data_IF_977315100960
#
_entry.id   IF_977315100960
#
_cell.length_a   1.000
_cell.length_b   1.000
_cell.length_c   1.000
_cell.angle_alpha   90.00
_cell.angle_beta   90.00
_cell.angle_gamma   90.00
#
_symmetry.space_group_name_H-M   'P 1'
#
loop_
_entity.id
_entity.type
_entity.pdbx_description
1 polymer ?
#
# COMPACT_ATOMS: atom_id res chain seq x y z
N UNK A 1 -4.85 -34.47 10.24
CA UNK A 1 -5.19 -33.18 10.48
C UNK A 1 -3.81 -32.48 9.84
N UNK A 2 -3.87 -31.36 8.73
CA UNK A 2 -2.37 -31.39 8.27
C UNK A 2 -2.08 -29.22 9.10
N UNK A 3 -1.22 -29.56 9.68
CA UNK A 3 -0.43 -28.30 10.10
C UNK A 3 0.30 -27.00 9.10
N UNK A 4 -0.21 -26.19 8.58
CA UNK A 4 1.00 -25.09 8.07
C UNK A 4 1.45 -24.25 9.27
N UNK A 5 2.73 -24.11 8.97
CA UNK A 5 3.51 -23.25 9.43
C UNK A 5 3.45 -22.11 9.05
N UNK A 6 3.93 -21.48 10.09
CA UNK A 6 3.46 -19.87 10.03
C UNK A 6 4.50 -19.12 9.08
N UNK A 7 5.66 -19.50 8.77
CA UNK A 7 6.78 -19.10 8.03
C UNK A 7 5.91 -19.68 5.80
N UNK A 8 5.40 -20.65 5.39
CA UNK A 8 4.17 -21.04 5.16
C UNK A 8 3.36 -20.09 5.05
N UNK A 9 2.17 -19.37 5.96
CA UNK A 9 1.56 -18.81 5.58
C UNK A 9 1.53 -17.31 4.90
N UNK A 10 2.51 -16.65 5.42
CA UNK A 10 3.26 -15.66 5.65
C UNK A 10 3.61 -15.95 3.64
N UNK A 11 3.96 -16.82 3.20
CA UNK A 11 4.30 -17.26 1.55
C UNK A 11 3.24 -17.13 1.21
N UNK A 12 1.84 -18.14 1.40
CA UNK A 12 0.45 -18.02 0.85
C UNK A 12 0.05 -17.20 1.04
N UNK A 13 0.42 -15.98 1.97
CA UNK A 13 -0.82 -14.32 2.06
C UNK A 13 -0.04 -13.43 0.83
N UNK A 14 1.63 -13.89 0.55
CA UNK A 14 2.35 -12.98 -0.10
C UNK A 14 1.53 -13.32 -1.58
N UNK A 15 1.45 -14.56 -1.87
CA UNK A 15 0.80 -15.22 -3.23
C UNK A 15 -0.75 -14.45 -3.41
N UNK A 16 -1.36 -15.00 -2.80
CA UNK A 16 -2.88 -14.26 -2.48
C UNK A 16 -3.29 -13.09 -3.04
N UNK A 17 -2.26 -12.49 -1.85
CA UNK A 17 -2.12 -10.90 -2.46
C UNK A 17 -1.54 -10.62 -3.75
N UNK A 18 -0.82 -10.91 -4.40
CA UNK A 18 -0.38 -10.53 -5.81
C UNK A 18 -1.50 -11.42 -6.80
N UNK A 19 -1.81 -12.36 -6.59
CA UNK A 19 -3.17 -13.09 -7.06
C UNK A 19 -4.35 -11.84 -7.45
N UNK A 20 -4.90 -12.10 -6.28
CA UNK A 20 -5.92 -10.90 -6.16
C UNK A 20 -5.88 -9.31 -7.28
N UNK A 21 -4.52 -8.87 -6.50
CA UNK A 21 -3.89 -7.75 -7.07
C UNK A 21 -3.79 -7.78 -8.93
N UNK A 22 -3.34 -8.63 -9.22
CA UNK A 22 -3.65 -9.02 -10.57
C UNK A 22 -5.00 -9.42 -11.59
N UNK A 23 -5.52 -10.49 -10.50
CA UNK A 23 -6.82 -11.06 -11.35
C UNK A 23 -8.06 -10.40 -11.00
N UNK A 24 -8.41 -9.27 -9.58
CA UNK A 24 -9.43 -9.17 -9.71
C UNK A 24 -10.45 -9.97 -8.83
N UNK A 25 -9.92 -11.57 -8.60
CA UNK A 25 -10.57 -12.11 -7.82
C UNK A 25 -9.97 -13.34 -7.10
N UNK A 26 -10.52 -13.81 -6.28
CA UNK A 26 -9.79 -15.06 -4.73
C UNK A 26 -9.39 -16.21 -5.95
N UNK A 27 -8.39 -16.88 -6.18
CA UNK A 27 -7.80 -17.59 -6.60
C UNK A 27 -8.50 -19.29 -6.29
N UNK A 28 -8.68 -20.15 -7.46
CA UNK A 28 -9.79 -21.23 -6.89
C UNK A 28 -8.41 -22.13 -5.86
N UNK A 29 -7.02 -22.42 -6.14
CA UNK A 29 -6.55 -22.45 -5.05
C UNK A 29 -4.84 -21.82 -5.37
N UNK A 30 -4.07 -22.12 -4.03
CA UNK A 30 -2.78 -21.59 -4.16
C UNK A 30 -1.66 -22.96 -3.55
N UNK A 31 -0.61 -23.49 -3.87
CA UNK A 31 0.32 -24.20 -3.95
C UNK A 31 1.46 -22.88 -3.08
N UNK A 32 1.66 -24.09 -1.37
CA UNK A 32 2.93 -23.23 -0.97
C UNK A 32 3.44 -24.49 -0.32
N UNK A 33 4.87 -24.56 -0.46
CA UNK A 33 5.73 -25.43 0.29
C UNK A 33 5.14 -27.58 -0.05
N UNK A 34 4.93 -27.43 -1.54
CA UNK A 34 4.40 -28.58 -2.00
C UNK A 34 2.71 -28.76 -1.79
N UNK A 35 2.26 -28.28 -0.94
CA UNK A 35 1.34 -28.46 -0.69
C UNK A 35 -0.15 -27.36 -1.25
N UNK A 36 -1.21 -27.53 -1.86
CA UNK A 36 -2.33 -27.31 -2.50
C UNK A 36 -3.30 -26.95 -1.47
N UNK A 37 -3.47 -25.31 -1.11
CA UNK A 37 -4.87 -24.70 -0.15
C UNK A 37 -5.87 -24.50 -1.16
N UNK A 38 -7.07 -24.76 -1.18
CA UNK A 38 -8.06 -24.08 -1.77
C UNK A 38 -8.50 -22.80 -1.40
N UNK A 39 -9.03 -21.60 -1.99
CA UNK A 39 -9.75 -20.49 -1.22
C UNK A 39 -10.26 -20.52 0.19
N UNK A 40 -11.16 -21.44 0.28
CA UNK A 40 -11.77 -21.64 1.51
C UNK A 40 -11.04 -21.43 2.56
N UNK A 41 -9.85 -22.78 2.59
CA UNK A 41 -8.92 -22.87 3.43
C UNK A 41 -7.83 -21.94 3.67
N UNK A 42 -7.56 -21.19 2.23
CA UNK A 42 -7.27 -19.68 2.81
C UNK A 42 -7.49 -18.49 3.12
N UNK A 43 -8.73 -19.26 3.43
CA UNK A 43 -9.17 -17.84 3.97
C UNK A 43 -9.75 -18.39 5.26
N UNK A 44 -9.76 -19.57 5.79
CA UNK A 44 -9.82 -19.49 7.27
C UNK A 44 -8.14 -19.33 7.91
N UNK A 45 -6.87 -20.27 6.96
CA UNK A 45 -5.94 -19.91 7.73
C UNK A 45 -5.53 -18.68 7.66
N UNK A 46 -5.98 -17.36 7.02
CA UNK A 46 -5.57 -16.00 7.03
C UNK A 46 -5.72 -15.42 8.17
N UNK A 47 -7.38 -15.79 7.91
CA UNK A 47 -8.10 -15.36 8.87
C UNK A 47 -7.76 -15.32 10.95
N UNK A 48 -7.04 -16.71 10.74
CA UNK A 48 -6.87 -17.42 12.22
C UNK A 48 -5.70 -16.82 12.51
N UNK A 49 -4.45 -17.22 11.33
CA UNK A 49 -3.24 -15.96 11.20
C UNK A 49 -2.74 -14.92 11.62
N UNK A 50 -4.26 -14.19 11.16
CA UNK A 50 -3.64 -12.67 11.75
C UNK A 50 -4.53 -12.75 13.07
N UNK A 51 -5.16 -13.46 14.12
CA UNK A 51 -5.99 -13.31 15.00
C UNK A 51 -5.03 -13.73 15.78
N UNK A 52 -3.99 -14.84 15.36
CA UNK A 52 -3.24 -15.17 16.45
C UNK A 52 -1.55 -15.13 15.62
N UNK A 53 -0.95 -13.90 15.42
CA UNK A 53 -0.23 -13.50 14.61
C UNK A 53 1.12 -14.71 14.67
N UNK A 54 1.91 -15.11 14.37
CA UNK A 54 2.96 -15.90 14.94
C UNK A 54 2.73 -17.89 15.18
N UNK A 55 1.51 -18.04 15.29
CA UNK A 55 1.25 -18.99 15.33
C UNK A 55 1.44 -20.11 14.20
N UNK A 56 1.36 -21.22 14.02
CA UNK A 56 1.06 -22.31 12.85
C UNK A 56 -0.48 -22.28 12.98
N UNK A 57 -0.91 -22.93 12.01
CA UNK A 57 -2.26 -23.19 11.72
C UNK A 57 -2.61 -24.90 11.72
N UNK A 58 -3.35 -25.22 12.31
CA UNK A 58 -3.77 -26.88 11.69
C UNK A 58 -5.08 -26.30 10.76
N UNK A 59 -5.31 -27.06 9.78
CA UNK A 59 -5.86 -27.07 8.81
C UNK A 59 -6.84 -27.59 8.70
N UNK A 60 -8.35 -27.24 8.61
CA UNK A 60 -9.44 -27.84 8.48
C UNK A 60 -10.10 -28.11 7.36
N UNK A 61 -11.09 -28.63 6.89
CA UNK A 61 -12.07 -29.02 5.23
C UNK A 61 -12.76 -27.97 5.56
N UNK A 62 -13.28 -26.81 4.58
CA UNK A 62 -14.60 -25.49 4.68
C UNK A 62 -14.77 -25.74 3.06
N UNK A 63 -15.93 -25.81 3.67
CA UNK A 63 -17.55 -26.24 2.74
C UNK A 63 -17.18 -24.35 1.74
N UNK A 64 -17.83 -23.77 0.44
CA UNK A 64 -18.19 -22.88 0.27
C UNK A 64 -19.40 -22.20 1.13
N UNK A 65 -19.64 -21.07 1.21
CA UNK A 65 -20.37 -20.10 1.18
C UNK A 65 -21.63 -20.69 0.47
N UNK A 66 -23.16 -20.98 0.84
CA UNK A 66 -24.13 -21.47 0.51
C UNK A 66 -24.61 -20.23 -0.52
N UNK A 67 -24.36 -18.68 0.10
CA UNK A 67 -25.40 -17.49 -0.56
C UNK A 67 -24.12 -16.39 -0.45
N UNK A 68 -22.86 -16.52 -1.04
CA UNK A 68 -22.29 -14.94 -0.63
C UNK A 68 -22.55 -13.77 -1.34
N UNK A 69 -23.00 -12.96 -0.39
CA UNK A 69 -23.27 -11.65 -0.56
C UNK A 69 -22.39 -10.14 -0.23
N UNK A 70 -22.49 -9.34 -0.26
CA UNK A 70 -22.29 -8.02 0.34
C UNK A 70 -22.34 -6.86 -0.31
N UNK A 71 -22.14 -5.77 0.39
CA UNK A 71 -21.89 -4.39 -0.17
C UNK A 71 -20.91 -4.05 -0.79
N UNK A 72 -20.84 -2.73 -1.66
CA UNK A 72 -19.36 -2.05 -1.54
C UNK A 72 -19.10 -0.94 -0.28
N UNK A 73 -18.02 -1.57 0.26
CA UNK A 73 -17.26 -1.06 1.54
C UNK A 73 -15.89 -0.42 0.99
N UNK A 74 -15.86 0.83 1.48
CA UNK A 74 -14.39 1.44 2.21
C UNK A 74 -14.06 1.79 3.31
N UNK A 75 -13.82 0.69 3.97
CA UNK A 75 -13.52 0.60 5.53
C UNK A 75 -12.10 1.04 5.51
N UNK A 76 -11.38 1.85 6.47
CA UNK A 76 -10.14 1.81 7.71
C UNK A 76 -10.58 1.26 9.28
N UNK A 77 -9.94 -0.02 9.49
CA UNK A 77 -9.97 -0.61 10.62
C UNK A 77 -8.95 -0.16 11.21
N UNK A 78 -9.18 0.21 12.63
CA UNK A 78 -7.64 0.18 13.55
C UNK A 78 -7.24 -1.21 14.00
N UNK A 79 -6.21 -1.61 14.31
CA UNK A 79 -5.75 -2.65 15.04
C UNK A 79 -6.62 -3.24 15.84
N UNK A 80 -7.43 -2.89 16.67
CA UNK A 80 -8.63 -3.56 17.34
C UNK A 80 -9.69 -4.18 16.61
N UNK A 81 -10.33 -3.75 15.80
CA UNK A 81 -11.29 -3.93 14.69
C UNK A 81 -10.72 -4.70 13.64
N UNK A 82 -9.58 -4.96 12.82
CA UNK A 82 -9.67 -5.91 11.99
C UNK A 82 -8.91 -7.11 12.70
N UNK A 83 -8.42 -7.41 13.92
CA UNK A 83 -8.36 -8.33 14.60
C UNK A 83 -9.51 -8.99 15.23
N UNK A 84 -10.56 -8.50 15.53
CA UNK A 84 -12.04 -8.71 16.29
C UNK A 84 -12.81 -8.99 14.35
N UNK A 85 -12.41 -8.61 13.95
CA UNK A 85 -13.11 -8.86 12.50
C UNK A 85 -12.59 -10.64 11.49
N UNK A 86 -10.85 -10.53 11.66
CA UNK A 86 -10.60 -11.56 11.71
C UNK A 86 -10.86 -13.11 12.68
N UNK A 87 -11.42 -12.31 13.99
CA UNK A 87 -11.61 -13.21 15.24
C UNK A 87 -12.78 -13.78 14.59
N UNK A 88 -13.72 -13.20 14.04
CA UNK A 88 -15.01 -13.75 13.73
C UNK A 88 -15.19 -14.30 12.83
N UNK A 89 -14.37 -13.65 11.88
CA UNK A 89 -14.09 -14.83 10.23
C UNK A 89 -13.86 -16.13 10.86
N UNK A 90 -12.77 -16.37 11.77
CA UNK A 90 -12.37 -17.96 11.63
C UNK A 90 -13.05 -18.72 12.73
N UNK A 91 -13.84 -18.33 13.61
CA UNK A 91 -14.57 -18.53 14.85
C UNK A 91 -16.05 -19.14 14.15
N UNK A 92 -16.73 -18.21 13.43
CA UNK A 92 -17.65 -18.81 12.62
C UNK A 92 -17.09 -20.05 11.58
N UNK A 93 -16.03 -20.22 11.26
CA UNK A 93 -15.73 -21.32 10.46
C UNK A 93 -15.23 -22.80 10.82
N UNK A 94 -14.81 -22.48 12.18
CA UNK A 94 -14.32 -23.71 13.21
C UNK A 94 -15.99 -23.93 14.12
N UNK A 95 -17.12 -23.05 14.15
CA UNK A 95 -18.21 -23.69 14.56
C UNK A 95 -18.62 -25.19 13.87
N UNK A 96 -18.79 -26.29 14.15
CA UNK A 96 -19.41 -27.60 14.11
C UNK A 96 -20.28 -27.29 12.90
N UNK A 97 -21.68 -26.48 13.35
CA UNK A 97 -22.76 -26.36 12.31
C UNK A 97 -22.38 -25.51 11.14
N UNK A 98 -21.42 -24.60 11.37
CA UNK A 98 -21.02 -24.07 9.67
C UNK A 98 -20.38 -24.63 8.68
N UNK A 99 -18.77 -24.84 9.66
CA UNK A 99 -18.05 -25.33 8.47
C UNK A 99 -17.90 -24.63 7.31
N UNK A 100 -18.06 -23.71 7.26
CA UNK A 100 -17.84 -22.69 5.56
C UNK A 100 -18.10 -21.55 6.00
N UNK A 101 -17.40 -21.22 4.88
CA UNK A 101 -16.80 -19.42 4.43
C UNK A 101 -18.38 -18.97 4.91
N UNK A 102 -18.16 -17.75 5.88
CA UNK A 102 -19.40 -17.04 5.75
C UNK A 102 -20.09 -16.54 4.89
N UNK A 103 -21.07 -16.18 4.57
CA UNK A 103 -21.96 -15.67 3.23
C UNK A 103 -21.51 -14.18 3.16
N UNK A 104 -20.79 -13.19 4.37
CA UNK A 104 -20.48 -12.24 4.46
C UNK A 104 -20.16 -11.83 5.94
N UNK A 105 -18.88 -11.49 6.33
CA UNK A 105 -18.61 -10.46 7.27
C UNK A 105 -19.71 -9.23 7.88
N UNK A 106 -20.10 -9.26 8.84
CA UNK A 106 -20.80 -8.31 9.26
C UNK A 106 -19.04 -7.12 10.32
N UNK A 107 -19.35 -5.85 9.16
CA UNK A 107 -18.22 -5.05 10.19
C UNK A 107 -18.20 -3.66 10.16
N UNK A 108 -18.34 -2.85 11.28
CA UNK A 108 -19.02 -1.63 11.25
C UNK A 108 -20.46 -1.57 10.24
N UNK A 109 -21.76 -1.85 10.89
CA UNK A 109 -22.58 -2.27 10.24
C UNK A 109 -23.07 -2.60 9.01
N UNK A 110 -21.54 -2.74 8.29
CA UNK A 110 -21.21 -3.19 6.75
C UNK A 110 -21.29 -4.78 6.53
N UNK A 111 -22.10 -5.39 5.19
CA UNK A 111 -21.86 -6.60 4.85
C UNK A 111 -20.58 -6.47 4.01
N UNK A 112 -19.82 -6.83 4.12
CA UNK A 112 -18.23 -7.24 3.97
C UNK A 112 -18.39 -8.28 2.87
N UNK A 113 -17.65 -8.66 1.97
CA UNK A 113 -17.70 -9.53 0.97
C UNK A 113 -16.57 -10.92 1.61
N UNK A 114 -16.57 -11.92 1.05
CA UNK A 114 -15.29 -13.06 1.44
C UNK A 114 -14.10 -12.24 0.54
N UNK A 115 -14.26 -11.80 -0.50
CA UNK A 115 -13.02 -11.80 -1.26
C UNK A 115 -11.86 -10.24 -0.22
N UNK A 116 -13.14 -9.28 0.15
CA UNK A 116 -12.75 -8.12 0.48
C UNK A 116 -11.74 -9.09 1.75
N UNK A 117 -12.71 -9.22 2.74
CA UNK A 117 -11.90 -10.06 3.92
C UNK A 117 -10.67 -10.74 3.83
N UNK A 118 -10.61 -11.69 2.94
CA UNK A 118 -9.50 -12.47 2.38
C UNK A 118 -8.04 -12.08 2.66
N UNK A 119 -8.95 -10.70 1.32
CA UNK A 119 -8.02 -10.32 0.47
C UNK A 119 -7.00 -9.14 1.61
N UNK A 120 -8.26 -8.64 3.11
CA UNK A 120 -7.28 -8.02 3.63
C UNK A 120 -6.54 -8.96 4.69
N UNK A 121 -6.76 -9.66 5.21
CA UNK A 121 -6.03 -10.51 5.66
C UNK A 121 -4.69 -10.62 5.52
N UNK A 122 -4.65 -11.28 3.90
CA UNK A 122 -3.26 -11.42 3.35
C UNK A 122 -2.39 -10.37 3.33
N UNK A 123 -3.02 -8.78 3.14
CA UNK A 123 -2.29 -7.40 3.51
C UNK A 123 -1.95 -7.45 4.56
N UNK A 124 -2.74 -7.97 5.65
CA UNK A 124 -2.23 -7.87 7.56
C UNK A 124 -0.84 -8.81 7.68
N UNK A 125 -0.86 -9.43 6.83
CA UNK A 125 0.25 -10.64 7.02
C UNK A 125 1.74 -10.34 6.51
N UNK A 126 1.16 -9.74 5.14
CA UNK A 126 2.56 -9.24 4.12
C UNK A 126 3.01 -8.03 4.96
N UNK A 127 2.51 -7.43 5.60
CA UNK A 127 2.63 -6.20 6.45
C UNK A 127 3.37 -6.74 7.35
N UNK A 128 2.87 -7.31 8.22
CA UNK A 128 3.54 -8.20 9.25
C UNK A 128 4.73 -8.95 9.22
N UNK A 129 5.09 -9.53 7.92
CA UNK A 129 6.32 -10.12 7.70
C UNK A 129 7.10 -9.17 7.11
N UNK A 130 6.84 -7.97 6.50
CA UNK A 130 8.08 -7.28 6.08
C UNK A 130 8.63 -5.98 7.48
N UNK A 131 7.76 -5.98 8.69
CA UNK A 131 7.87 -4.71 9.19
C UNK A 131 7.42 -5.52 11.13
N UNK A 132 7.93 -7.04 11.29
CA UNK A 132 7.77 -7.15 12.46
C UNK A 132 7.05 -6.85 13.51
N UNK A 133 5.95 -6.09 12.81
CA UNK A 133 4.73 -5.60 14.18
C UNK A 133 3.56 -5.45 13.07
N UNK A 134 2.19 -6.12 13.49
CA UNK A 134 0.93 -5.67 13.13
C UNK A 134 0.60 -3.98 12.37
N UNK A 135 -0.44 -4.03 11.58
CA UNK A 135 -0.63 -2.67 10.91
C UNK A 135 -1.21 -1.91 11.89
N UNK A 136 -1.43 -0.43 12.10
CA UNK A 136 -1.82 -0.06 13.31
C UNK A 136 -3.82 0.45 12.17
N UNK A 137 -3.51 0.65 11.24
CA UNK A 137 -4.42 0.33 10.56
C UNK A 137 -4.56 -0.08 9.12
N UNK A 138 -5.75 -1.00 8.46
CA UNK A 138 -6.00 -2.15 7.67
C UNK A 138 -7.18 -1.59 6.54
N UNK A 139 -7.26 -0.96 5.66
CA UNK A 139 -8.35 -0.81 4.61
C UNK A 139 -8.91 -1.84 4.03
N UNK A 140 -9.98 -2.14 4.25
CA UNK A 140 -10.99 -3.18 3.64
C UNK A 140 -11.90 -2.57 2.64
N UNK A 141 -11.91 -2.83 1.52
CA UNK A 141 -12.33 -1.93 0.23
C UNK A 141 -12.67 -3.04 -0.65
N UNK A 142 -13.87 -3.13 -1.69
CA UNK A 142 -14.52 -3.60 -2.29
C UNK A 142 -13.60 -2.69 -3.85
N UNK A 143 -12.79 -3.64 -4.21
CA UNK A 143 -12.19 -3.02 -5.42
C UNK A 143 -13.01 -2.93 -6.57
N UNK A 144 -13.86 -2.32 -6.40
CA UNK A 144 -14.53 -1.63 -8.41
C UNK A 144 -14.80 -0.04 -8.06
N UNK A 145 -13.32 0.46 -8.34
CA UNK A 145 -13.38 1.45 -9.72
C UNK A 145 -12.24 0.97 -10.27
N UNK A 146 -12.85 0.29 -11.06
CA UNK A 146 -12.52 0.01 -12.66
C UNK A 146 -13.67 0.34 -13.40
N UNK A 147 -14.13 1.16 -13.54
CA UNK A 147 -14.89 1.24 -14.70
C UNK A 147 -14.43 0.61 -15.68
N UNK A 148 -15.04 -0.13 -16.59
CA UNK A 148 -14.58 -0.45 -17.83
C UNK A 148 -13.73 0.01 -18.64
N UNK A 149 -12.39 0.28 -18.67
CA UNK A 149 -11.27 0.40 -19.27
C UNK A 149 -11.01 -1.09 -19.61
N UNK A 150 -11.45 -1.14 -20.89
CA UNK A 150 -10.65 -2.09 -21.82
C UNK A 150 -9.38 -2.30 -21.04
N UNK A 151 -8.65 -3.43 -21.17
CA UNK A 151 -7.37 -3.81 -21.14
C UNK A 151 -6.74 -2.81 -21.96
N UNK A 152 -6.47 -1.78 -22.45
CA UNK A 152 -5.60 -0.87 -23.48
C UNK A 152 -4.13 -1.61 -22.19
N UNK A 153 -3.14 -2.11 -23.05
CA UNK A 153 -1.85 -1.57 -22.34
C UNK A 153 -1.79 -0.55 -21.59
N UNK A 154 -1.98 -0.64 -20.41
CA UNK A 154 -1.85 0.64 -19.92
C UNK A 154 0.02 1.14 -20.05
N UNK A 155 0.33 1.96 -20.84
CA UNK A 155 1.73 2.19 -20.82
C UNK A 155 1.99 3.40 -19.94
N UNK A 156 3.24 3.75 -19.39
CA UNK A 156 3.62 4.34 -18.65
C UNK A 156 3.29 5.97 -19.05
N UNK A 157 2.86 6.80 -18.73
CA UNK A 157 2.81 7.93 -19.09
C UNK A 157 3.88 8.74 -18.60
N UNK A 158 4.42 9.80 -19.27
CA UNK A 158 5.90 10.73 -18.90
C UNK A 158 6.59 10.34 -19.33
N UNK A 159 8.10 10.61 -19.00
CA UNK A 159 9.07 10.77 -19.17
C UNK A 159 10.39 9.85 -18.80
N UNK A 160 11.44 10.13 -18.30
CA UNK A 160 12.14 9.25 -18.33
C UNK A 160 12.52 9.24 -16.72
N UNK A 161 11.78 9.65 -16.38
CA UNK A 161 11.75 9.51 -14.40
C UNK A 161 10.56 8.31 -14.24
N UNK A 162 9.33 8.74 -14.77
CA UNK A 162 8.69 7.89 -14.61
C UNK A 162 8.86 6.16 -15.07
N UNK A 163 9.12 6.54 -16.10
CA UNK A 163 9.48 5.25 -16.66
C UNK A 163 10.75 4.57 -16.37
N UNK A 164 11.67 4.63 -15.67
CA UNK A 164 12.76 4.92 -14.61
C UNK A 164 11.91 4.21 -13.34
N UNK A 165 11.36 5.12 -12.18
CA UNK A 165 10.36 4.59 -11.22
C UNK A 165 9.41 3.44 -11.92
N UNK A 166 8.85 3.20 -12.93
CA UNK A 166 8.13 1.93 -13.21
C UNK A 166 9.63 0.95 -13.26
N UNK A 167 10.23 0.88 -13.94
CA UNK A 167 11.40 0.09 -13.78
C UNK A 167 11.70 -0.59 -12.57
N UNK A 168 11.56 0.34 -11.71
CA UNK A 168 12.29 0.10 -10.35
C UNK A 168 11.36 -0.94 -9.32
N UNK A 169 10.34 0.22 -10.08
CA UNK A 169 8.94 -0.74 -8.66
C UNK A 169 8.23 -1.55 -9.34
N UNK A 170 8.16 -1.63 -10.54
CA UNK A 170 6.85 -2.42 -11.32
C UNK A 170 5.62 -1.82 -11.08
N UNK A 171 5.20 -0.29 -10.77
CA UNK A 171 4.33 0.61 -10.78
C UNK A 171 4.00 1.03 -12.08
N UNK A 172 2.71 1.01 -12.48
CA UNK A 172 2.46 1.47 -14.20
C UNK A 172 2.11 2.97 -13.43
N UNK A 173 2.75 3.80 -14.26
CA UNK A 173 2.58 5.26 -13.68
C UNK A 173 1.95 5.94 -14.79
N UNK A 174 0.41 6.29 -14.33
CA UNK A 174 -0.44 7.62 -15.65
C UNK A 174 -0.97 8.46 -14.59
N UNK A 175 -0.39 8.73 -13.85
CA UNK A 175 -1.40 10.14 -12.96
C UNK A 175 -0.58 10.55 -11.59
N UNK A 176 -1.06 11.40 -10.56
CA UNK A 176 0.01 12.09 -9.86
C UNK A 176 -0.10 10.61 -8.68
N UNK A 177 -1.16 9.71 -8.35
CA UNK A 177 -1.52 8.83 -7.08
C UNK A 177 -0.52 7.32 -7.82
N UNK A 178 -0.53 6.84 -8.61
CA UNK A 178 0.49 6.41 -9.39
C UNK A 178 1.84 6.64 -9.29
N UNK A 179 2.19 8.07 -9.88
CA UNK A 179 3.56 7.94 -9.02
C UNK A 179 3.70 8.38 -8.08
N UNK A 180 3.10 8.98 -6.98
CA UNK A 180 3.33 8.62 -5.50
C UNK A 180 3.50 7.58 -4.95
N UNK A 181 2.50 6.25 -5.35
CA UNK A 181 2.43 4.96 -4.84
C UNK A 181 4.24 4.35 -5.69
N UNK A 182 4.48 4.63 -6.29
CA UNK A 182 5.82 4.24 -7.00
C UNK A 182 7.20 5.14 -5.60
N UNK A 183 7.23 5.70 -5.00
CA UNK A 183 7.80 6.17 -4.16
C UNK A 183 7.67 5.15 -2.57
N UNK A 184 7.17 4.43 -2.77
CA UNK A 184 6.69 3.22 -1.13
C UNK A 184 7.86 2.77 -1.48
N UNK A 185 8.23 2.41 -2.21
CA UNK A 185 9.71 1.63 -2.80
C UNK A 185 11.17 2.62 -2.41
N UNK A 186 10.76 3.66 -2.42
CA UNK A 186 11.95 4.20 -1.87
C UNK A 186 12.85 3.79 -0.36
N UNK A 187 14.09 4.05 -0.48
CA UNK A 187 15.14 4.35 0.89
C UNK A 187 14.72 5.37 1.46
N UNK A 188 14.62 6.05 2.28
CA UNK A 188 14.36 7.96 3.08
C UNK A 188 15.75 7.79 3.63
N UNK A 189 16.65 7.96 3.70
CA UNK A 189 17.81 8.60 4.48
C UNK A 189 18.23 9.90 4.71
N UNK A 190 18.53 10.38 5.57
CA UNK A 190 18.58 11.96 6.35
C UNK A 190 20.00 12.25 6.12
N UNK A 191 19.96 13.22 5.28
CA UNK A 191 21.48 14.41 5.50
C UNK A 191 20.93 15.80 4.90
N UNK A 192 21.69 16.64 4.59
CA UNK A 192 21.57 18.19 4.86
C UNK A 192 21.52 18.04 3.18
N UNK A 193 20.82 19.32 2.61
CA UNK A 193 20.66 19.69 1.00
C UNK A 193 20.71 18.95 0.30
N UNK A 194 20.58 19.67 -0.89
CA UNK A 194 20.42 19.30 -2.25
C UNK A 194 21.97 18.25 -2.74
N UNK A 195 22.10 17.17 -2.87
CA UNK A 195 23.77 16.21 -2.96
C UNK A 195 23.39 15.52 -4.39
N UNK A 196 22.38 15.84 -5.30
CA UNK A 196 22.23 15.05 -6.51
C UNK A 196 21.42 15.30 -7.03
N UNK A 197 21.93 15.06 -8.34
CA UNK A 197 20.89 15.06 -9.49
C UNK A 197 20.27 13.83 -9.90
N UNK A 198 18.99 14.18 -10.25
CA UNK A 198 17.46 13.28 -10.74
C UNK A 198 18.54 11.88 -11.35
N UNK A 199 19.48 12.15 -12.24
CA UNK A 199 20.18 10.46 -12.16
C UNK A 199 20.51 10.09 -11.66
N UNK A 200 21.43 10.85 -10.35
CA UNK A 200 21.82 9.80 -9.42
C UNK A 200 20.88 9.70 -7.80
N UNK A 201 19.90 10.34 -8.24
CA UNK A 201 18.93 10.12 -7.17
C UNK A 201 17.33 8.76 -7.50
N UNK A 202 18.01 8.85 -8.69
CA UNK A 202 17.11 7.48 -9.40
C UNK A 202 17.71 5.81 -9.08
N UNK A 203 18.97 6.59 -9.56
CA UNK A 203 20.28 5.01 -9.15
C UNK A 203 20.24 4.82 -8.18
N UNK A 204 19.95 5.56 -6.91
CA UNK A 204 19.89 5.35 -5.37
C UNK A 204 18.50 5.44 -4.85
N UNK A 205 17.58 5.26 -5.61
CA UNK A 205 16.29 5.50 -5.31
C UNK A 205 15.91 4.40 -4.23
N UNK A 206 16.36 2.77 -4.30
CA UNK A 206 16.33 1.73 -3.65
C UNK A 206 17.76 1.62 -2.50
N UNK A 207 18.50 2.78 -2.59
CA UNK A 207 19.68 2.59 -1.73
C UNK A 207 19.70 3.87 -0.88
N UNK A 208 19.18 5.34 -1.16
CA UNK A 208 18.59 5.79 0.12
C UNK A 208 18.71 6.96 -0.53
N UNK A 209 17.59 8.33 -0.01
CA UNK A 209 17.98 9.44 -0.88
C UNK A 209 17.41 10.61 0.60
N UNK A 210 17.53 11.75 0.66
CA UNK A 210 16.38 12.69 1.42
C UNK A 210 15.50 13.32 0.87
N UNK A 211 15.10 14.37 1.86
CA UNK A 211 13.86 15.23 1.30
C UNK A 211 13.75 15.81 -0.17
N UNK A 212 15.06 16.23 -0.37
CA UNK A 212 15.17 17.04 -1.77
C UNK A 212 15.12 15.99 -2.90
N UNK A 213 16.15 15.13 -2.54
CA UNK A 213 16.40 14.19 -3.69
C UNK A 213 15.08 13.57 -4.30
N UNK A 214 14.35 13.18 -2.83
CA UNK A 214 13.24 12.48 -3.31
C UNK A 214 11.71 13.71 -4.11
N UNK A 215 11.82 14.39 -3.43
CA UNK A 215 10.74 15.31 -3.86
C UNK A 215 10.90 16.31 -5.35
N UNK A 216 12.15 16.47 -5.75
CA UNK A 216 12.65 17.09 -7.02
C UNK A 216 12.17 15.63 -8.29
N UNK A 217 12.55 14.55 -7.88
CA UNK A 217 11.89 13.03 -8.65
C UNK A 217 10.85 13.22 -8.76
N UNK A 218 9.97 13.36 -7.54
CA UNK A 218 8.36 13.91 -7.71
C UNK A 218 7.95 15.14 -8.30
N UNK A 219 8.67 15.98 -8.49
CA UNK A 219 8.05 17.09 -9.31
C UNK A 219 8.24 17.17 -10.56
N UNK A 220 9.29 16.20 -10.71
CA UNK A 220 9.68 16.10 -12.62
C UNK A 220 8.54 14.98 -12.65
N UNK A 221 8.60 14.34 -12.05
CA UNK A 221 7.67 13.06 -12.79
C UNK A 221 6.00 13.77 -12.85
N UNK A 222 5.95 14.72 -11.78
CA UNK A 222 4.53 15.31 -11.84
C UNK A 222 4.84 16.47 -13.34
N UNK A 223 5.81 17.14 -13.57
CA UNK A 223 5.67 17.29 -15.21
C UNK A 223 5.35 16.77 -16.37
N UNK A 224 6.27 15.41 -16.16
CA UNK A 224 6.40 14.64 -16.92
C UNK A 224 4.80 13.88 -17.26
N UNK A 225 4.13 14.11 -16.59
CA UNK A 225 2.55 13.83 -16.39
C UNK A 225 1.75 14.70 -16.66
N UNK A 226 1.93 15.90 -17.02
CA UNK A 226 1.43 17.09 -17.72
C UNK A 226 0.71 17.89 -16.52
N UNK A 227 1.06 17.72 -15.40
CA UNK A 227 0.49 18.48 -14.05
C UNK A 227 1.11 20.15 -14.34
N UNK A 228 0.43 21.07 -14.48
CA UNK A 228 0.64 22.34 -14.03
C UNK A 228 0.93 22.89 -13.19
N UNK A 229 -0.71 22.98 -12.28
CA UNK A 229 -0.03 23.70 -10.81
C UNK A 229 0.29 22.53 -9.78
N UNK A 230 2.06 23.10 -9.96
CA UNK A 230 2.80 21.67 -9.26
C UNK A 230 3.81 22.86 -8.70
N UNK A 231 4.32 22.64 -7.18
CA UNK A 231 4.94 23.31 -6.59
C UNK A 231 5.91 22.75 -5.78
N UNK A 232 6.92 22.67 -5.94
CA UNK A 232 8.11 22.24 -4.82
C UNK A 232 8.05 23.25 -3.78
N UNK A 233 8.08 22.48 -2.52
CA UNK A 233 7.86 23.89 -1.12
C UNK A 233 9.02 23.30 -0.32
N UNK A 234 10.05 24.50 0.21
CA UNK A 234 10.77 24.83 1.14
C UNK A 234 10.22 25.16 2.41
N UNK A 235 9.89 24.90 3.38
CA UNK A 235 9.25 25.49 4.89
C UNK A 235 10.01 24.17 6.42
N UNK A 236 9.66 24.28 7.18
CA UNK A 236 9.95 23.95 8.34
C UNK A 236 8.69 22.59 8.62
N UNK A 237 8.74 21.81 9.55
CA UNK A 237 8.25 20.58 9.75
C UNK A 237 8.09 20.74 11.35
N UNK A 238 8.11 20.37 12.00
CA UNK A 238 7.92 19.82 13.90
C UNK A 238 7.21 18.57 14.11
N UNK A 239 8.40 17.69 14.14
CA UNK A 239 8.74 16.46 14.46
C UNK A 239 8.87 16.12 16.23
N UNK A 240 9.98 15.56 16.06
CA UNK A 240 10.27 15.67 17.76
C UNK A 240 11.07 17.18 17.88
N UNK A 241 11.75 17.57 16.93
CA UNK A 241 12.29 18.97 16.91
C UNK A 241 12.10 19.74 15.32
N UNK A 242 12.10 20.87 15.40
CA UNK A 242 11.99 21.53 13.86
C UNK A 242 13.31 21.44 12.90
N UNK A 243 12.75 20.85 11.54
CA UNK A 243 13.40 20.79 11.15
C UNK A 243 13.18 21.49 9.75
N UNK A 244 14.45 21.59 8.66
CA UNK A 244 14.16 21.87 7.26
C UNK A 244 13.78 20.93 6.44
N UNK A 245 12.76 20.92 5.94
CA UNK A 245 12.05 19.63 5.14
C UNK A 245 12.03 20.66 3.24
N UNK A 246 11.49 19.81 2.36
CA UNK A 246 11.09 19.92 0.87
C UNK A 246 9.98 18.85 0.99
N UNK A 247 9.01 19.70 0.00
CA UNK A 247 8.14 18.91 -0.45
C UNK A 247 6.91 19.20 -1.36
N UNK A 248 6.64 17.75 -2.40
CA UNK A 248 5.91 18.78 -3.61
C UNK A 248 4.37 18.88 -3.12
N UNK A 249 3.42 20.00 -3.81
CA UNK A 249 2.22 19.96 -3.77
C UNK A 249 1.47 19.95 -4.84
N UNK A 250 0.25 19.76 -5.33
CA UNK A 250 -0.29 19.72 -6.97
C UNK A 250 -2.04 20.56 -6.27
N UNK A 251 -2.24 21.21 -7.38
CA UNK A 251 -3.76 21.64 -7.46
C UNK A 251 -4.46 20.53 -7.74
N UNK A 252 -5.15 20.37 -7.06
CA UNK A 252 -6.72 19.45 -7.05
C UNK A 252 -8.05 19.82 -6.81
N UNK A 253 -8.83 20.02 -8.13
CA UNK A 253 -10.04 20.81 -7.90
C UNK A 253 -9.97 22.09 -6.94
N UNK A 254 -9.56 22.85 -7.75
CA UNK A 254 -8.70 24.42 -7.18
C UNK A 254 -8.33 24.62 -5.58
N UNK A 255 -7.95 23.43 -5.14
CA UNK A 255 -6.97 23.16 -3.71
C UNK A 255 -5.81 22.19 -4.05
N UNK A 256 -4.65 22.82 -2.19
CA UNK A 256 -3.56 22.56 -2.96
C UNK A 256 -3.53 21.01 -2.04
N UNK A 257 -2.87 20.31 -2.50
CA UNK A 257 -2.55 19.12 -1.87
C UNK A 257 -1.39 18.80 -2.04
N UNK A 258 -0.67 18.51 -0.83
CA UNK A 258 0.54 17.72 -0.30
C UNK A 258 0.78 16.70 -0.93
N UNK A 259 2.15 16.67 -1.38
CA UNK A 259 2.42 15.32 -1.93
C UNK A 259 3.89 14.88 -2.15
N UNK A 260 4.14 14.97 -0.30
CA UNK A 260 5.38 14.54 -0.19
C UNK A 260 5.89 13.35 -0.50
N UNK A 261 6.91 12.82 -1.42
CA UNK A 261 7.62 11.90 -1.38
C UNK A 261 8.60 11.22 -0.32
N UNK A 262 9.05 12.14 0.21
CA UNK A 262 9.60 11.21 1.45
C UNK A 262 8.55 10.77 2.50
N UNK A 263 7.33 11.32 2.81
CA UNK A 263 6.54 10.81 3.36
C UNK A 263 5.81 9.57 2.88
N UNK A 264 5.82 9.00 1.38
CA UNK A 264 5.49 8.37 0.68
C UNK A 264 6.10 7.02 1.11
N UNK A 265 7.82 7.51 1.32
CA UNK A 265 8.98 5.98 1.55
C UNK A 265 9.12 5.77 2.67
N UNK A 266 8.11 6.58 3.59
CA UNK A 266 7.84 6.06 5.48
C UNK A 266 6.50 5.49 5.27
N UNK A 267 6.03 5.79 4.29
CA UNK A 267 4.39 4.59 3.93
C UNK A 267 3.25 4.87 4.21
N UNK A 268 3.11 6.49 3.83
CA UNK A 268 2.18 7.56 4.46
C UNK A 268 1.42 7.67 3.47
N UNK A 269 0.19 8.25 3.38
CA UNK A 269 -0.80 8.45 2.61
C UNK A 269 -0.49 9.85 2.03
N UNK A 270 -0.79 10.25 0.88
CA UNK A 270 -1.16 11.63 0.23
C UNK A 270 -1.67 12.28 1.20
N UNK A 271 -0.74 13.63 1.25
CA UNK A 271 -1.58 15.00 1.94
C UNK A 271 -0.81 15.03 3.61
N UNK A 272 -0.34 13.65 3.70
CA UNK A 272 0.80 13.53 5.37
C UNK A 272 2.07 14.17 4.35
N UNK A 273 2.84 14.66 5.75
CA UNK A 273 4.18 14.85 6.04
C UNK A 273 4.93 13.81 6.81
N UNK A 274 5.89 13.91 5.95
CA UNK A 274 7.27 12.80 6.58
C UNK A 274 7.27 12.55 8.04
N UNK A 275 7.13 13.49 8.80
CA UNK A 275 6.54 13.78 9.94
C UNK A 275 5.81 14.64 10.71
N UNK A 276 4.98 14.55 11.84
CA UNK A 276 4.62 16.14 11.77
C UNK A 276 3.87 16.74 11.41
N UNK A 277 3.74 18.45 11.74
CA UNK A 277 3.01 19.23 10.97
C UNK A 277 4.20 20.11 10.57
N UNK A 278 3.54 21.03 9.09
CA UNK A 278 3.95 22.22 8.76
C UNK A 278 3.98 23.04 10.09
N UNK A 279 4.99 23.78 9.67
CA UNK A 279 5.30 25.04 10.99
C UNK A 279 5.24 26.55 10.41
N UNK A 280 6.04 26.33 9.04
CA UNK A 280 6.35 27.33 8.47
C UNK A 280 6.64 27.37 6.97
N UNK A 281 6.35 28.11 6.07
CA UNK A 281 6.42 27.97 4.42
C UNK A 281 7.57 29.01 4.22
N UNK A 282 8.34 28.84 3.45
CA UNK A 282 9.59 29.89 3.36
C UNK A 282 10.01 30.15 1.92
N UNK A 283 9.77 29.05 1.22
CA UNK A 283 9.86 29.33 -0.29
C UNK A 283 8.93 28.29 -1.28
N UNK A 284 8.37 28.74 -2.29
CA UNK A 284 7.72 27.87 -3.25
C UNK A 284 8.68 27.90 -4.59
N UNK A 285 8.98 26.75 -5.05
CA UNK A 285 9.71 26.38 -6.15
C UNK A 285 11.66 27.52 -6.56
N UNK A 286 11.97 26.76 -5.09
CA UNK A 286 13.02 27.39 -4.98
C UNK A 286 14.11 27.16 -6.23
N UNK A 287 14.60 27.92 -6.50
CA UNK A 287 15.58 27.58 -8.39
C UNK A 287 16.76 26.09 -7.62
N UNK A 288 17.01 26.32 -6.75
CA UNK A 288 17.98 24.93 -6.52
C UNK A 288 17.22 23.66 -6.47
N UNK A 289 15.83 23.68 -6.13
CA UNK A 289 15.40 22.34 -6.32
C UNK A 289 14.45 22.27 -7.45
N UNK A 290 14.55 22.91 -8.32
CA UNK A 290 14.38 23.06 -9.72
C UNK A 290 15.33 22.71 -10.89
N UNK A 291 16.03 23.25 -10.48
CA UNK A 291 18.18 23.32 -11.57
C UNK A 291 18.45 21.64 -11.54
N UNK A 292 18.00 21.02 -10.72
CA UNK A 292 18.65 19.63 -10.46
C UNK A 292 20.20 19.63 -10.89
N UNK A 293 21.03 20.25 -9.74
CA UNK A 293 22.13 20.40 -10.40
C UNK A 293 22.76 19.51 -9.48
N UNK A 294 22.66 19.26 -8.32
CA UNK A 294 22.76 18.19 -6.97
C UNK A 294 23.38 19.38 -5.96
N UNK A 295 23.66 20.50 -6.03
CA UNK A 295 24.33 21.30 -5.52
C UNK A 295 24.14 22.70 -4.94
N UNK A 296 23.28 22.19 -3.38
CA UNK A 296 23.31 22.95 -1.96
C UNK A 296 24.28 23.21 -1.40
#
# INVERSE_FOLDING_TARGET
>A
MTTIKFKNIKSLAKKLKEYVEKNHKLPGELTVDNVTYDYKQIGYILSKSVRNIGKDVEVIKVAKAPAPTGEHVSLTLNKKEYLEAAGDYYKFIEKKENRRLPNFSRIKGKKVTQRVSIYSFAKIIVFYGNNGRLPDNCKFYTSETVAKTKTTNKQVKGGTVCKTLHKLTGVVITDYKSLYRAFYYAVYNYYLNDKKTQSKALQDFLKGNNCVDLNQLEYAGLKELGYKDIQIVRGTILCDKTYGHVWCRIKINGSWVNIDASAAAKGKGIGSMICGKITSITNYNPAWAVSDDGRT
#
